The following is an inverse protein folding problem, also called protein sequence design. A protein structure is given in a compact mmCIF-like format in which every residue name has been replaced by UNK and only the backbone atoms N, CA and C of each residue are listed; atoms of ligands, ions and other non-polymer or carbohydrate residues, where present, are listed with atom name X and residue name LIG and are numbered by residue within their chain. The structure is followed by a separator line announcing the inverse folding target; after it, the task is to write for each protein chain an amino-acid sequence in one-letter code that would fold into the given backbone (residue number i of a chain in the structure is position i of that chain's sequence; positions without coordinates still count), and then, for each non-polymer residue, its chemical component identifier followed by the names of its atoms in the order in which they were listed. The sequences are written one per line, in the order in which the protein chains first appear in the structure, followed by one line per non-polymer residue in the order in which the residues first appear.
data_IF_063467439574
#
_entry.id   IF_063467439574
#
_cell.length_a   1.000
_cell.length_b   1.000
_cell.length_c   1.000
_cell.angle_alpha   90.00
_cell.angle_beta   90.00
_cell.angle_gamma   90.00
#
_symmetry.space_group_name_H-M   'P 1'
#
loop_
_entity.id
_entity.type
_entity.pdbx_description
1 polymer ?
#
# COMPACT_ATOMS: atom_id res chain seq x y z
N UNK A 1 -16.23 -1.44 -14.56
CA UNK A 1 -15.67 -1.01 -13.20
C UNK A 1 -14.11 -1.82 -12.71
N UNK A 2 -14.26 -3.22 -12.55
CA UNK A 2 -13.20 -3.96 -12.55
C UNK A 2 -11.84 -3.41 -13.49
N UNK A 3 -12.19 -3.43 -14.67
CA UNK A 3 -10.62 -2.78 -15.65
C UNK A 3 -10.21 -1.20 -14.82
N UNK A 4 -11.32 -0.40 -15.06
CA UNK A 4 -10.84 0.65 -14.07
C UNK A 4 -10.09 0.87 -12.86
N UNK A 5 -10.44 -0.09 -12.16
CA UNK A 5 -9.65 0.24 -10.83
C UNK A 5 -7.93 -0.42 -11.32
N UNK A 6 -8.11 -2.02 -11.98
CA UNK A 6 -6.73 -2.47 -12.52
C UNK A 6 -5.99 -1.46 -13.39
N UNK A 7 -6.19 -0.67 -14.17
CA UNK A 7 -5.43 0.12 -14.33
C UNK A 7 -4.96 1.43 -13.84
N UNK A 8 -5.96 2.00 -12.70
CA UNK A 8 -5.17 2.52 -11.46
C UNK A 8 -4.13 2.13 -10.34
N UNK A 9 -4.31 0.68 -10.45
CA UNK A 9 -3.36 0.02 -9.80
C UNK A 9 -1.83 0.05 -10.19
N UNK A 10 -1.68 0.43 -11.73
CA UNK A 10 -0.34 0.80 -12.12
C UNK A 10 0.00 2.10 -11.97
N UNK A 11 -0.41 3.33 -12.01
CA UNK A 11 0.44 4.13 -11.56
C UNK A 11 0.64 4.28 -10.11
N UNK A 12 -0.20 3.87 -8.75
CA UNK A 12 -0.34 3.63 -7.63
C UNK A 12 1.22 2.22 -7.56
N UNK A 13 0.92 1.85 -8.00
CA UNK A 13 2.18 0.77 -7.54
C UNK A 13 3.41 1.17 -8.38
N UNK A 14 3.24 2.45 -8.89
CA UNK A 14 4.57 2.54 -9.68
C UNK A 14 5.65 3.97 -9.05
N UNK A 15 4.39 4.82 -8.15
CA UNK A 15 4.86 5.42 -7.30
C UNK A 15 5.05 4.76 -5.98
N UNK A 16 4.56 3.74 -5.58
CA UNK A 16 5.41 3.09 -4.68
C UNK A 16 6.43 2.34 -4.70
N UNK A 17 6.83 1.79 -5.63
CA UNK A 17 8.11 1.38 -6.14
C UNK A 17 8.73 2.42 -5.97
N UNK A 18 8.90 3.40 -6.65
CA UNK A 18 9.81 4.48 -6.96
C UNK A 18 9.90 5.12 -5.29
N UNK A 19 9.12 5.67 -4.69
CA UNK A 19 9.33 6.04 -3.23
C UNK A 19 10.19 4.80 -2.72
N UNK A 20 10.12 3.25 -3.09
CA UNK A 20 10.63 2.11 -1.97
C UNK A 20 12.03 2.15 -2.50
N UNK A 21 12.71 1.95 -4.02
CA UNK A 21 13.96 1.84 -4.40
C UNK A 21 14.56 3.08 -5.14
N UNK A 22 13.95 4.27 -5.26
CA UNK A 22 14.38 5.77 -5.27
C UNK A 22 15.31 5.68 -6.91
N UNK A 23 15.07 4.42 -7.74
CA UNK A 23 15.18 4.44 -9.33
C UNK A 23 13.81 3.94 -10.04
N UNK A 24 13.60 4.44 -11.26
CA UNK A 24 12.66 4.97 -12.18
C UNK A 24 12.88 3.84 -12.63
N UNK A 25 13.92 2.93 -13.23
CA UNK A 25 14.21 1.47 -14.05
C UNK A 25 13.74 0.45 -13.42
N UNK A 26 13.87 0.77 -11.99
CA UNK A 26 13.32 -0.73 -11.23
C UNK A 26 12.13 -0.62 -11.14
N UNK A 27 11.15 0.55 -10.70
CA UNK A 27 9.89 1.16 -10.47
C UNK A 27 9.31 0.68 -11.93
N UNK A 28 9.68 1.44 -12.99
CA UNK A 28 9.17 1.09 -14.57
C UNK A 28 8.86 -0.98 -14.73
N UNK A 29 9.97 -1.48 -14.24
CA UNK A 29 10.19 -3.16 -14.47
C UNK A 29 9.43 -3.96 -13.40
N UNK A 30 9.21 -3.22 -12.31
CA UNK A 30 7.81 -3.85 -11.40
C UNK A 30 6.63 -3.39 -11.98
N UNK A 31 6.56 -2.06 -12.41
CA UNK A 31 5.07 -2.05 -12.75
C UNK A 31 4.71 -3.08 -14.23
N UNK A 32 5.72 -2.88 -15.36
CA UNK A 32 5.79 -3.40 -16.61
C UNK A 32 5.05 -5.17 -16.02
N UNK A 33 5.89 -5.69 -15.09
CA UNK A 33 5.84 -6.71 -14.74
C UNK A 33 4.58 -7.21 -14.05
N UNK A 34 3.80 -6.05 -12.88
CA UNK A 34 2.26 -6.33 -12.93
C UNK A 34 1.47 -6.14 -13.54
N UNK A 35 1.55 -5.27 -14.73
CA UNK A 35 0.80 -5.15 -15.55
C UNK A 35 0.22 -6.11 -16.69
N UNK A 36 1.41 -6.94 -17.02
CA UNK A 36 1.90 -8.11 -17.81
C UNK A 36 1.21 -9.57 -17.26
N UNK A 37 1.45 -9.17 -15.87
CA UNK A 37 0.81 -10.38 -14.56
C UNK A 37 -0.85 -11.32 -15.42
N UNK A 38 -0.41 -12.36 -15.90
CA UNK A 38 -1.70 -12.88 -16.45
C UNK A 38 -2.99 -12.74 -15.07
N UNK A 39 -3.03 -13.10 -13.75
CA UNK A 39 -3.56 -13.39 -12.82
C UNK A 39 -4.62 -11.87 -12.52
N UNK A 40 -3.38 -10.99 -12.87
CA UNK A 40 -3.87 -9.15 -12.85
C UNK A 40 -5.06 -8.88 -14.01
N UNK A 41 -4.17 -9.34 -15.18
CA UNK A 41 -5.31 -8.88 -16.21
C UNK A 41 -6.90 -9.72 -16.09
N UNK A 42 -6.66 -11.10 -16.58
CA UNK A 42 -7.73 -11.52 -16.11
C UNK A 42 -8.57 -11.34 -15.08
N UNK A 43 -8.15 -11.06 -14.02
CA UNK A 43 -9.25 -10.52 -12.86
C UNK A 43 -10.24 -9.57 -12.86
N UNK A 44 -9.23 -8.28 -13.89
CA UNK A 44 -9.81 -7.00 -13.82
C UNK A 44 -10.73 -7.19 -14.81
N UNK A 45 -10.19 -8.21 -16.16
CA UNK A 45 -11.62 -8.64 -16.99
C UNK A 45 -13.02 -8.94 -16.70
N UNK A 46 -12.46 -9.80 -15.61
CA UNK A 46 -13.46 -11.11 -14.97
C UNK A 46 -14.36 -10.06 -13.61
N UNK A 47 -14.00 -8.83 -13.68
CA UNK A 47 -14.80 -7.76 -12.58
C UNK A 47 -14.76 -8.56 -11.36
N UNK A 48 -14.30 -9.27 -11.34
CA UNK A 48 -14.71 -9.91 -9.73
C UNK A 48 -14.05 -8.93 -8.41
N UNK A 49 -14.38 -9.43 -7.31
CA UNK A 49 -14.60 -8.44 -6.24
C UNK A 49 -13.06 -8.21 -5.57
N UNK A 50 -12.51 -9.22 -6.01
CA UNK A 50 -11.05 -9.53 -5.41
C UNK A 50 -10.05 -8.19 -6.07
N UNK A 51 -10.29 -7.55 -7.38
CA UNK A 51 -9.75 -6.90 -8.12
C UNK A 51 -9.42 -5.04 -6.59
N UNK A 52 -11.24 -5.21 -6.20
CA UNK A 52 -11.46 -3.89 -5.62
C UNK A 52 -10.54 -4.26 -4.05
N UNK A 53 -10.46 -5.15 -3.56
CA UNK A 53 -9.75 -5.87 -2.65
C UNK A 53 -8.03 -5.27 -2.57
N UNK A 54 -7.45 -5.71 -3.55
CA UNK A 54 -6.22 -5.53 -4.24
C UNK A 54 -5.78 -4.36 -3.88
N UNK A 55 -6.70 -3.74 -4.41
CA UNK A 55 -6.38 -2.40 -4.99
C UNK A 55 -6.35 -1.17 -3.39
N UNK A 56 -7.53 -1.49 -2.05
CA UNK A 56 -7.13 -0.80 -1.03
C UNK A 56 -6.06 -1.49 -0.54
N UNK A 57 -5.69 -2.19 -0.05
CA UNK A 57 -4.44 -3.00 -0.02
C UNK A 57 -3.27 -2.34 -0.50
N UNK A 58 -3.28 -2.41 -1.25
CA UNK A 58 -1.97 -1.55 -2.40
C UNK A 58 -2.00 0.09 -1.70
N UNK A 59 -2.91 0.65 -1.65
CA UNK A 59 -3.23 1.96 -1.03
C UNK A 59 -2.80 2.13 0.30
N UNK A 60 -3.31 1.60 0.94
CA UNK A 60 -3.39 0.96 2.39
C UNK A 60 -1.48 1.23 3.10
N UNK A 61 -0.98 -0.13 2.25
CA UNK A 61 0.21 0.06 2.59
C UNK A 61 1.41 0.89 1.68
N UNK A 62 0.81 2.11 0.64
CA UNK A 62 1.57 2.92 0.11
C UNK A 62 1.65 3.99 1.11
N UNK A 63 0.62 4.28 2.07
CA UNK A 63 0.20 5.45 2.99
C UNK A 63 1.66 4.91 4.09
N UNK A 64 0.69 3.41 4.46
CA UNK A 64 2.12 2.63 5.71
C UNK A 64 3.92 3.11 5.30
N UNK A 65 4.12 2.75 4.18
CA UNK A 65 4.96 2.75 3.37
C UNK A 65 5.73 4.66 3.92
N UNK A 66 4.76 5.49 3.57
CA UNK A 66 5.04 7.09 3.85
C UNK A 66 4.72 7.25 5.24
N UNK A 67 4.63 6.59 6.31
CA UNK A 67 4.02 7.00 7.07
C UNK A 67 5.87 6.59 8.34
N UNK A 68 6.59 5.41 7.69
CA UNK A 68 7.69 4.80 8.02
C UNK A 68 9.17 5.21 7.42
N UNK A 69 8.69 5.97 6.55
CA UNK A 69 9.62 6.37 5.79
C UNK A 69 10.47 8.21 6.33
N UNK A 70 9.22 8.47 6.43
CA UNK A 70 9.74 9.78 7.97
C UNK A 70 10.31 9.41 8.74
N UNK A 71 11.13 10.93 8.84
CA UNK A 71 12.00 10.98 10.06
C UNK A 71 11.16 10.64 11.36
N UNK A 72 11.64 10.12 12.38
CA UNK A 72 11.15 9.83 13.90
C UNK A 72 11.15 11.58 14.19
N UNK A 73 12.29 12.31 14.41
CA UNK A 73 12.10 13.64 14.41
C UNK A 73 10.60 14.14 13.98
N UNK A 74 10.38 14.25 13.37
CA UNK A 74 9.37 15.09 12.77
C UNK A 74 7.67 14.89 13.63
N UNK A 75 7.60 15.79 14.08
CA UNK A 75 6.34 15.62 15.29
C UNK A 75 5.07 14.89 14.61
N UNK A 76 4.84 14.23 15.64
CA UNK A 76 4.04 13.49 15.42
C UNK A 76 2.44 13.62 15.06
N UNK A 77 2.07 14.78 15.04
CA UNK A 77 0.81 15.44 14.00
C UNK A 77 0.82 15.38 12.78
N UNK A 78 2.51 15.12 12.04
CA UNK A 78 2.29 15.06 11.06
C UNK A 78 2.64 14.46 10.11
N UNK A 79 3.08 13.49 11.02
CA UNK A 79 2.87 11.75 10.66
C UNK A 79 1.47 10.85 10.66
N UNK A 80 0.73 11.32 11.49
CA UNK A 80 -0.71 11.23 11.96
C UNK A 80 -1.77 11.10 10.93
N UNK A 81 -1.43 11.78 9.72
CA UNK A 81 -2.71 12.11 8.72
C UNK A 81 -2.27 10.78 7.69
N UNK A 82 -0.61 10.63 7.44
CA UNK A 82 -0.51 9.20 6.41
C UNK A 82 -0.76 7.82 7.63
N UNK A 83 -0.60 8.18 8.93
CA UNK A 83 -1.50 6.61 9.29
C UNK A 83 -2.71 6.48 9.41
N UNK A 84 -3.85 7.69 9.46
CA UNK A 84 -4.97 7.49 9.13
C UNK A 84 -5.50 7.32 8.26
N UNK A 85 -5.58 7.89 7.15
CA UNK A 85 -5.37 7.52 6.12
C UNK A 85 -5.10 5.71 5.10
N UNK A 86 -3.78 5.54 6.22
CA UNK A 86 -3.40 3.84 5.76
C UNK A 86 -4.62 2.88 6.14
N UNK A 87 -4.64 3.66 7.61
CA UNK A 87 -6.07 3.08 8.26
C UNK A 87 -7.57 3.13 7.60
N UNK A 88 -7.92 4.32 7.33
CA UNK A 88 -9.29 4.58 6.42
C UNK A 88 -9.56 3.66 4.86
N UNK A 89 -8.25 3.09 4.19
CA UNK A 89 -8.13 2.50 3.21
C UNK A 89 -8.45 0.89 3.49
N UNK A 90 -7.83 0.69 4.60
CA UNK A 90 -7.50 -0.84 5.40
C UNK A 90 -8.97 -1.12 5.59
N UNK A 91 -9.80 -0.17 6.05
CA UNK A 91 -11.07 -0.31 6.72
C UNK A 91 -12.13 -0.74 5.32
N UNK A 92 -12.05 0.41 5.00
CA UNK A 92 -12.54 0.36 3.15
C UNK A 92 -12.51 -0.98 2.51
N UNK A 93 -11.16 -1.26 2.25
CA UNK A 93 -10.70 -2.72 2.09
C UNK A 93 -11.61 -3.72 2.89
N UNK A 94 -11.20 -3.92 3.99
CA UNK A 94 -12.17 -4.94 5.00
C UNK A 94 -13.61 -4.97 4.84
N UNK A 95 -13.91 -3.96 4.39
CA UNK A 95 -15.65 -3.90 4.27
C UNK A 95 -15.81 -4.32 2.55
N UNK A 96 -14.46 -4.53 1.78
CA UNK A 96 -14.93 -4.89 0.31
C UNK A 96 -14.91 -6.57 0.68
N UNK A 97 -13.68 -6.77 1.37
CA UNK A 97 -13.58 -8.54 1.49
C UNK A 97 -12.72 -9.16 2.37
N UNK A 98 -13.12 -9.67 3.47
CA UNK A 98 -12.57 -10.15 4.34
C UNK A 98 -10.89 -10.39 4.37
N UNK A 99 -10.78 -11.05 3.49
CA UNK A 99 -8.99 -11.39 2.86
C UNK A 99 -8.30 -10.17 3.56
N UNK A 100 -9.17 -8.54 3.42
CA UNK A 100 -8.22 -7.78 3.49
C UNK A 100 -7.72 -7.65 4.70
N UNK A 101 -8.44 -8.25 5.74
CA UNK A 101 -7.69 -8.68 7.39
C UNK A 101 -6.18 -9.05 8.00
N UNK A 102 -6.21 -10.40 6.17
CA UNK A 102 -5.04 -10.36 6.60
C UNK A 102 -3.67 -9.83 6.31
N UNK A 103 -4.16 -8.74 5.43
CA UNK A 103 -3.02 -7.76 5.01
C UNK A 103 -2.75 -6.76 6.34
N UNK A 104 -3.74 -6.59 7.65
CA UNK A 104 -4.16 -6.11 8.25
C UNK A 104 -2.83 -5.87 9.26
N UNK A 105 -2.56 -7.36 9.05
CA UNK A 105 -1.39 -8.21 10.32
C UNK A 105 -0.30 -7.53 9.88
N UNK A 106 0.21 -7.67 8.06
CA UNK A 106 0.91 -6.72 7.91
C UNK A 106 1.43 -5.08 8.23
N UNK A 107 0.35 -4.34 8.30
CA UNK A 107 0.30 -3.66 8.78
C UNK A 107 0.83 -3.29 10.16
N UNK A 108 -0.17 -4.00 10.75
CA UNK A 108 -0.12 -4.13 12.44
C UNK A 108 1.55 -4.36 12.46
N UNK A 109 2.49 -5.39 12.09
CA UNK A 109 3.64 -5.42 12.12
C UNK A 109 4.51 -4.46 11.98
N UNK A 110 3.89 -4.03 11.06
CA UNK A 110 5.27 -2.85 10.19
C UNK A 110 4.86 -1.63 10.94
N UNK A 111 3.72 -0.94 12.00
CA UNK A 111 3.41 -0.18 12.66
C UNK A 111 4.32 -0.15 13.66
N UNK A 112 4.45 -1.26 14.83
CA UNK A 112 5.15 -2.24 15.94
C UNK A 112 6.46 -1.92 15.59
N UNK A 113 7.52 -2.43 14.17
CA UNK A 113 8.50 -2.05 13.92
C UNK A 113 8.86 -0.81 13.85
N UNK A 114 7.99 0.25 13.32
CA UNK A 114 8.30 1.74 14.14
C UNK A 114 7.92 2.37 15.09
N UNK A 115 7.06 1.76 15.78
CA UNK A 115 7.45 1.90 16.91
C UNK A 115 9.08 2.07 18.18
N UNK A 116 8.81 0.28 18.10
CA UNK A 116 10.53 -0.35 18.37
C UNK A 116 11.27 0.70 17.45
N UNK A 117 11.53 0.84 16.36
CA UNK A 117 12.82 1.93 15.90
C UNK A 117 12.58 3.17 16.71
N UNK A 118 11.64 4.36 16.67
CA UNK A 118 11.26 5.32 17.67
C UNK A 118 11.72 5.22 18.74
N UNK A 119 11.50 4.32 19.70
CA UNK A 119 11.47 3.67 20.81
C UNK A 119 13.15 3.77 21.24
N UNK A 120 13.95 3.11 20.25
CA UNK A 120 15.64 3.05 20.42
C UNK A 120 15.69 4.50 19.92
N UNK A 121 15.51 4.68 19.19
CA UNK A 121 16.32 6.76 18.36
C UNK A 121 15.99 7.42 19.74
N UNK A 122 14.79 7.51 20.45
CA UNK A 122 14.87 8.18 21.57
C UNK A 122 15.77 8.12 22.46
N UNK A 123 16.30 7.11 23.16
CA UNK A 123 16.88 6.40 24.51
C UNK A 123 18.63 6.57 24.36
#
# INVERSE_FOLDING_TARGET
MGTLFGVLMLPILYIFLKNMFGKTVIAACGTILFAFDFMHYVQTRIATIDTYGVFFILLSYFFMYRYITRDPEEAFNKSLPSLALSGLFFGIGCACKWIVIYAGAGLLALYIIRLIWCYKYYK
#
